data_IF_760129330093
#
_entry.id   IF_760129330093
#
_cell.length_a   1.000
_cell.length_b   1.000
_cell.length_c   1.000
_cell.angle_alpha   90.00
_cell.angle_beta   90.00
_cell.angle_gamma   90.00
#
_symmetry.space_group_name_H-M   'P 1'
#
loop_
_entity.id
_entity.type
_entity.pdbx_description
1 polymer ?
#
# COMPACT_ATOMS: atom_id res chain seq x y z
N UNK A 1 -5.02 19.47 7.54
CA UNK A 1 -3.57 20.04 7.86
C UNK A 1 -3.25 19.03 9.48
N UNK A 2 -4.26 18.15 10.10
CA UNK A 2 -4.06 17.57 11.33
C UNK A 2 -3.60 16.35 10.56
N UNK A 3 -3.84 15.51 9.55
CA UNK A 3 -2.98 14.40 9.61
C UNK A 3 -1.62 14.29 9.06
N UNK A 4 -1.04 15.76 8.62
CA UNK A 4 -0.16 15.46 8.62
C UNK A 4 0.92 15.86 10.00
N UNK A 5 0.80 16.76 10.39
CA UNK A 5 0.90 16.80 12.13
C UNK A 5 0.97 15.93 12.35
N UNK A 6 0.16 15.00 12.73
CA UNK A 6 0.12 13.48 13.55
C UNK A 6 1.00 12.27 12.82
N UNK A 7 1.47 12.70 11.67
CA UNK A 7 2.94 11.70 10.95
C UNK A 7 3.82 11.89 11.17
N UNK A 8 3.95 13.98 11.10
CA UNK A 8 5.10 13.78 11.70
C UNK A 8 6.11 13.89 12.71
N UNK A 9 4.54 14.02 13.95
CA UNK A 9 5.32 13.89 15.83
C UNK A 9 5.48 12.50 15.97
N UNK A 10 4.87 11.61 15.00
CA UNK A 10 5.64 9.91 15.22
C UNK A 10 7.09 10.18 14.05
N UNK A 11 7.38 10.56 13.08
CA UNK A 11 8.29 10.80 12.65
C UNK A 11 9.34 11.08 13.41
N UNK A 12 9.30 11.94 13.83
CA UNK A 12 10.56 12.65 14.93
C UNK A 12 10.69 12.31 16.67
N UNK A 13 10.11 11.52 16.71
CA UNK A 13 9.76 10.38 17.60
C UNK A 13 10.82 9.32 17.18
N UNK A 14 10.49 8.98 16.52
CA UNK A 14 11.04 7.71 15.77
C UNK A 14 13.13 7.67 15.27
N UNK A 15 13.28 9.18 14.50
CA UNK A 15 14.45 9.88 14.45
C UNK A 15 14.61 9.70 15.72
N UNK A 16 14.26 10.39 16.79
CA UNK A 16 14.92 10.88 18.03
C UNK A 16 15.32 9.05 18.65
N UNK A 17 14.57 8.29 18.94
CA UNK A 17 14.69 6.93 19.12
C UNK A 17 16.16 5.79 18.23
N UNK A 18 15.85 6.14 17.08
CA UNK A 18 17.17 5.61 16.27
C UNK A 18 18.11 6.49 16.52
N UNK A 19 18.78 7.52 16.72
CA UNK A 19 19.89 8.49 17.03
C UNK A 19 20.27 7.88 18.37
N UNK A 20 19.33 7.81 19.36
CA UNK A 20 19.63 7.27 20.80
C UNK A 20 20.21 5.80 20.59
N UNK A 21 20.00 5.32 19.71
CA UNK A 21 20.28 3.65 19.74
C UNK A 21 21.71 3.56 18.79
N UNK A 22 21.67 4.73 18.03
CA UNK A 22 23.15 4.92 16.82
C UNK A 22 24.46 4.91 17.78
N UNK A 23 25.61 3.89 18.27
CA UNK A 23 26.51 3.81 18.37
C UNK A 23 27.05 4.80 17.27
N UNK A 24 27.48 6.66 17.39
CA UNK A 24 28.49 7.08 16.88
C UNK A 24 27.42 8.61 16.03
N UNK A 25 28.20 9.30 15.19
CA UNK A 25 27.46 10.41 14.81
C UNK A 25 27.06 10.33 13.32
N UNK A 26 26.98 8.77 13.00
CA UNK A 26 26.15 8.79 11.78
C UNK A 26 24.46 7.89 11.99
N UNK A 27 23.70 8.54 11.27
CA UNK A 27 22.33 7.72 10.81
C UNK A 27 23.11 6.80 9.77
N UNK A 28 22.37 5.57 10.37
CA UNK A 28 22.43 4.41 9.03
C UNK A 28 21.78 4.87 7.55
N UNK A 29 21.79 4.74 6.10
CA UNK A 29 20.99 5.41 5.24
C UNK A 29 19.89 4.20 5.42
N UNK A 30 20.09 3.39 5.54
CA UNK A 30 18.80 2.31 5.98
C UNK A 30 18.14 3.34 6.82
N UNK A 31 18.45 3.58 7.89
CA UNK A 31 17.26 4.45 9.20
C UNK A 31 16.84 5.66 8.47
N UNK A 32 17.59 6.47 7.66
CA UNK A 32 17.08 7.64 6.74
C UNK A 32 16.07 6.89 5.76
N UNK A 33 15.89 5.58 4.95
CA UNK A 33 15.05 5.10 4.33
C UNK A 33 14.03 4.56 4.85
N UNK A 34 13.78 3.72 6.03
CA UNK A 34 12.48 3.42 6.84
C UNK A 34 11.98 5.40 7.22
N UNK A 35 12.69 6.33 7.91
CA UNK A 35 11.46 7.13 7.62
C UNK A 35 11.32 7.79 6.61
N UNK A 36 11.57 7.83 5.64
CA UNK A 36 11.01 8.23 4.62
C UNK A 36 9.88 7.27 3.89
N UNK A 37 10.22 6.07 3.79
CA UNK A 37 8.72 4.86 3.71
C UNK A 37 7.88 4.55 4.35
N UNK A 38 7.90 4.45 5.64
CA UNK A 38 7.13 4.12 6.67
C UNK A 38 6.37 5.38 7.01
N UNK A 39 7.47 6.67 7.88
CA UNK A 39 6.73 7.95 8.51
C UNK A 39 6.55 9.15 7.17
N UNK A 40 7.23 8.85 6.01
CA UNK A 40 6.44 9.97 5.09
C UNK A 40 7.72 11.15 4.91
N UNK A 41 8.54 10.62 5.77
CA UNK A 41 9.60 12.33 6.69
C UNK A 41 10.69 11.93 5.71
N UNK A 42 11.01 13.60 5.29
CA UNK A 42 12.02 13.48 3.74
C UNK A 42 13.25 13.31 3.95
N UNK A 43 14.15 12.68 3.73
CA UNK A 43 15.90 13.14 4.04
C UNK A 43 16.33 14.33 3.83
N UNK A 44 15.77 15.69 3.63
CA UNK A 44 16.29 16.58 4.26
C UNK A 44 16.10 16.96 5.49
N UNK A 45 14.94 16.82 5.51
CA UNK A 45 14.63 17.28 6.99
C UNK A 45 15.08 16.16 8.23
N UNK A 46 15.73 14.97 7.88
CA UNK A 46 16.00 14.18 8.48
C UNK A 46 17.57 13.88 9.28
N UNK A 47 18.18 15.28 7.64
CA UNK A 47 19.60 15.60 7.72
C UNK A 47 19.62 17.07 8.47
N UNK A 48 19.11 17.57 8.42
CA UNK A 48 18.25 18.84 9.42
C UNK A 48 18.79 18.57 11.15
N UNK A 49 17.77 17.39 11.08
CA UNK A 49 17.63 16.85 12.50
C UNK A 49 18.82 16.42 12.80
N UNK A 50 19.68 15.76 12.36
CA UNK A 50 20.83 14.88 12.77
C UNK A 50 22.02 15.88 13.11
N UNK A 51 21.91 16.81 12.24
CA UNK A 51 23.18 18.19 12.54
C UNK A 51 22.83 19.11 13.33
N UNK A 52 21.69 19.20 13.86
CA UNK A 52 21.23 19.87 15.36
C UNK A 52 21.54 18.86 16.52
N UNK A 53 21.50 17.91 16.24
CA UNK A 53 22.38 16.83 17.32
C UNK A 53 23.84 16.72 17.51
N UNK A 54 24.90 17.03 15.95
CA UNK A 54 25.64 16.92 15.86
C UNK A 54 26.19 15.80 15.53
N UNK A 55 25.12 14.93 14.58
CA UNK A 55 25.34 13.74 13.65
C UNK A 55 24.72 13.96 12.15
N UNK A 56 25.18 12.69 11.26
CA UNK A 56 25.55 13.11 10.27
C UNK A 56 24.65 12.01 9.82
N UNK A 57 23.37 12.47 8.35
CA UNK A 57 23.24 11.14 7.68
C UNK A 57 23.60 10.62 6.77
N UNK A 58 24.13 8.66 6.47
CA UNK A 58 24.39 8.65 5.34
C UNK A 58 23.61 8.42 4.31
N UNK A 59 23.89 9.59 3.65
CA UNK A 59 22.65 9.76 2.20
C UNK A 59 23.21 8.97 1.70
N UNK A 60 24.67 8.62 1.31
CA UNK A 60 24.99 7.39 0.09
C UNK A 60 24.05 6.04 0.15
N UNK A 61 23.98 5.93 1.25
CA UNK A 61 23.29 4.06 1.89
C UNK A 61 21.99 4.84 1.23
N UNK A 62 21.51 5.52 1.97
CA UNK A 62 20.27 6.51 1.48
C UNK A 62 19.37 6.04 0.55
N UNK A 63 20.75 6.50 -0.81
CA UNK A 63 20.17 6.57 -2.17
C UNK A 63 20.39 5.43 -3.16
N UNK A 64 21.41 4.66 -2.14
CA UNK A 64 21.26 2.85 -2.71
C UNK A 64 20.29 2.06 -2.21
N UNK A 65 19.43 2.29 -1.12
CA UNK A 65 18.69 1.74 -0.59
C UNK A 65 17.08 2.22 -1.80
N UNK A 66 17.26 3.33 -1.54
CA UNK A 66 16.07 4.27 -2.49
C UNK A 66 16.26 3.70 -4.08
N UNK A 67 17.12 3.65 -4.53
CA UNK A 67 16.91 2.79 -6.04
C UNK A 67 16.87 1.37 -5.93
N UNK A 68 17.45 0.66 -5.29
CA UNK A 68 16.66 -0.67 -5.00
C UNK A 68 15.39 -0.73 -5.18
N UNK A 69 14.76 -0.12 -4.06
CA UNK A 69 13.60 0.29 -3.71
C UNK A 69 12.61 0.62 -4.99
N UNK A 70 13.45 1.56 -6.14
CA UNK A 70 12.91 1.78 -6.95
C UNK A 70 12.56 0.39 -7.87
N UNK A 71 14.06 -0.28 -8.39
CA UNK A 71 14.28 -1.41 -9.09
C UNK A 71 12.81 -2.26 -8.74
N UNK A 72 12.91 -2.56 -7.41
CA UNK A 72 11.95 -3.61 -6.74
C UNK A 72 10.82 -3.51 -7.44
N UNK A 73 9.71 -1.97 -7.17
CA UNK A 73 9.00 -1.58 -7.73
C UNK A 73 8.59 -1.94 -9.39
N UNK A 74 9.74 -1.71 -10.28
CA UNK A 74 9.58 -1.27 -11.34
C UNK A 74 9.46 -2.93 -11.81
N UNK A 75 10.17 -4.30 -11.04
CA UNK A 75 9.61 -5.49 -11.20
C UNK A 75 8.66 -5.45 -10.81
N UNK A 76 8.13 -5.30 -9.45
CA UNK A 76 6.67 -5.53 -9.22
C UNK A 76 5.74 -5.01 -9.88
N UNK A 77 6.11 -4.34 -11.05
CA UNK A 77 4.79 -3.85 -11.96
C UNK A 77 4.72 -4.44 -13.08
N UNK A 78 6.33 -5.56 -13.20
CA UNK A 78 5.94 -6.02 -14.39
C UNK A 78 5.45 -7.23 -13.89
N UNK A 79 5.39 -7.79 -12.76
CA UNK A 79 4.71 -8.88 -12.19
C UNK A 79 2.78 -8.81 -12.47
N UNK A 80 3.14 -9.62 -13.73
CA UNK A 80 2.07 -10.25 -14.13
C UNK A 80 0.59 -9.29 -13.60
N UNK A 81 0.20 -8.57 -14.54
CA UNK A 81 -1.15 -8.22 -14.92
C UNK A 81 -1.44 -9.32 -16.54
N UNK A 82 -1.31 -10.33 -15.58
CA UNK A 82 -1.75 -12.01 -16.47
C UNK A 82 -3.14 -11.99 -14.93
N UNK A 83 -4.28 -11.03 -15.52
CA UNK A 83 -4.55 -11.14 -16.61
C UNK A 83 -5.56 -9.40 -17.04
N UNK A 84 -4.58 -8.94 -17.86
CA UNK A 84 -5.13 -8.20 -19.07
C UNK A 84 -5.70 -9.14 -19.31
N UNK A 85 -7.20 -8.66 -19.09
CA UNK A 85 -8.37 -9.35 -19.16
C UNK A 85 -8.98 -8.53 -20.55
N UNK A 86 -8.21 -8.16 -21.44
CA UNK A 86 -8.07 -7.92 -22.99
C UNK A 86 -9.49 -8.84 -23.60
N UNK A 87 -10.84 -7.97 -23.13
CA UNK A 87 -12.12 -8.50 -23.31
C UNK A 87 -12.29 -7.36 -24.71
N UNK A 88 -12.02 -8.26 -25.95
CA UNK A 88 -11.93 -7.97 -27.02
C UNK A 88 -13.46 -7.16 -27.47
N UNK A 89 -13.79 -6.06 -27.80
CA UNK A 89 -15.89 -6.06 -28.18
C UNK A 89 -16.54 -6.74 -28.94
N UNK A 90 -15.55 -7.73 -29.73
CA UNK A 90 -16.42 -8.57 -30.11
C UNK A 90 -16.84 -10.28 -28.92
N UNK A 91 -16.18 -10.14 -27.63
CA UNK A 91 -16.38 -11.29 -26.43
C UNK A 91 -17.36 -10.41 -26.07
N UNK A 92 -17.06 -8.87 -25.62
CA UNK A 92 -18.61 -8.19 -25.00
C UNK A 92 -20.04 -8.41 -25.79
N UNK A 93 -20.08 -8.37 -27.16
CA UNK A 93 -20.79 -8.80 -27.72
C UNK A 93 -21.45 -10.08 -27.94
N UNK A 94 -20.43 -10.55 -28.09
CA UNK A 94 -21.24 -12.01 -27.60
C UNK A 94 -21.46 -12.49 -26.13
N UNK A 95 -21.15 -12.43 -25.18
CA UNK A 95 -21.82 -12.44 -24.18
C UNK A 95 -23.27 -11.47 -23.92
N UNK A 96 -23.51 -10.73 -24.59
CA UNK A 96 -24.59 -9.75 -24.35
C UNK A 96 -25.48 -10.49 -25.60
N UNK A 97 -25.32 -10.51 -26.11
CA UNK A 97 -26.48 -11.32 -27.16
C UNK A 97 -26.46 -12.69 -27.82
N UNK A 98 -25.96 -13.53 -27.65
CA UNK A 98 -25.68 -15.18 -28.15
C UNK A 98 -25.75 -15.45 -26.52
N UNK A 99 -25.30 -15.04 -25.62
CA UNK A 99 -25.23 -15.92 -23.66
C UNK A 99 -26.26 -14.93 -23.04
N UNK A 100 -27.18 -14.03 -23.42
CA UNK A 100 -27.38 -13.01 -22.72
C UNK A 100 -27.24 -13.07 -21.36
N UNK A 101 -26.19 -12.71 -21.35
CA UNK A 101 -25.76 -12.77 -19.63
C UNK A 101 -26.11 -10.98 -19.43
N UNK A 102 -26.49 -10.93 -18.19
CA UNK A 102 -26.69 -9.20 -17.87
C UNK A 102 -25.37 -8.81 -17.29
N UNK A 103 -25.13 -7.23 -17.69
CA UNK A 103 -23.69 -6.74 -17.39
C UNK A 103 -23.99 -6.34 -15.71
N UNK A 104 -23.05 -7.12 -15.29
CA UNK A 104 -22.63 -6.57 -13.55
C UNK A 104 -23.16 -5.64 -13.36
N UNK A 105 -24.13 -5.32 -12.22
CA UNK A 105 -24.58 -4.24 -11.75
C UNK A 105 -23.80 -4.18 -10.29
N UNK A 106 -22.40 -2.86 -10.82
CA UNK A 106 -21.56 -2.84 -9.94
C UNK A 106 -22.10 -1.36 -8.74
N UNK A 107 -23.59 -0.91 -9.04
CA UNK A 107 -24.23 0.38 -8.15
C UNK A 107 -24.14 0.18 -6.50
N UNK A 108 -23.98 -1.49 -6.37
CA UNK A 108 -23.91 -1.45 -4.86
C UNK A 108 -22.55 -1.05 -3.84
N UNK A 109 -21.29 -1.12 -5.14
CA UNK A 109 -20.16 -0.70 -4.52
C UNK A 109 -19.89 0.75 -3.98
N UNK A 110 -21.10 1.64 -4.80
CA UNK A 110 -20.50 3.02 -4.46
C UNK A 110 -21.93 3.48 -3.78
N UNK A 111 -22.64 2.86 -3.50
CA UNK A 111 -23.64 3.32 -2.58
C UNK A 111 -23.77 3.43 -0.91
N UNK A 112 -22.06 3.03 -0.64
CA UNK A 112 -21.89 3.13 0.48
C UNK A 112 -21.43 4.55 1.05
N UNK A 113 -22.09 4.95 2.14
CA UNK A 113 -22.03 6.28 2.40
C UNK A 113 -20.15 6.01 3.75
N UNK A 114 -19.19 6.20 3.09
CA UNK A 114 -18.17 6.28 3.92
C UNK A 114 -18.10 6.58 5.19
N UNK A 115 -18.94 8.16 5.25
CA UNK A 115 -18.51 9.08 6.66
C UNK A 115 -19.61 8.76 7.51
N UNK A 116 -20.90 8.09 7.25
CA UNK A 116 -21.60 7.71 7.83
C UNK A 116 -21.42 6.20 8.85
N UNK A 117 -20.83 4.93 7.98
CA UNK A 117 -20.00 3.84 7.95
C UNK A 117 -21.93 3.46 7.81
N UNK A 118 -22.88 4.02 7.13
CA UNK A 118 -24.13 3.07 6.61
C UNK A 118 -24.33 3.18 5.12
N UNK A 119 -24.70 2.03 5.21
CA UNK A 119 -25.30 1.11 3.60
C UNK A 119 -26.22 0.10 3.46
N UNK A 120 -26.88 0.16 2.54
CA UNK A 120 -27.88 -1.17 2.56
C UNK A 120 -27.58 -2.19 3.21
N UNK A 121 -28.53 -2.76 4.07
CA UNK A 121 -28.24 -3.84 4.35
C UNK A 121 -29.01 -5.22 3.55
N UNK A 122 -27.67 -6.06 3.00
CA UNK A 122 -28.25 -6.81 1.54
C UNK A 122 -27.44 -8.42 2.34
N UNK A 123 -28.80 -9.41 2.16
CA UNK A 123 -28.53 -10.76 2.05
C UNK A 123 -27.88 -11.27 1.30
N UNK A 124 -26.37 -11.86 1.96
CA UNK A 124 -26.12 -12.39 0.71
C UNK A 124 -25.66 -14.05 1.09
N UNK A 125 -26.36 -15.02 0.10
CA UNK A 125 -25.97 -16.45 0.09
C UNK A 125 -24.83 -16.97 0.18
N UNK A 126 -24.35 -17.84 0.87
CA UNK A 126 -22.54 -18.32 0.34
C UNK A 126 -23.27 -19.40 -0.13
N UNK A 127 -23.16 -19.59 -1.56
CA UNK A 127 -22.77 -20.06 -2.62
C UNK A 127 -22.11 -21.70 -2.72
N UNK A 128 -20.64 -21.30 -2.40
CA UNK A 128 -19.60 -22.45 -2.23
C UNK A 128 -18.17 -21.55 -1.61
N UNK A 129 -17.13 -22.30 -1.08
CA UNK A 129 -16.22 -22.44 -0.58
C UNK A 129 -15.02 -22.58 -1.31
N UNK A 130 -14.13 -21.88 -1.74
CA UNK A 130 -13.08 -23.11 -2.12
C UNK A 130 -11.73 -22.56 -1.07
N UNK A 131 -10.83 -23.62 -0.69
CA UNK A 131 -9.71 -23.91 -0.17
C UNK A 131 -8.55 -23.34 -0.86
N UNK A 132 -8.35 -23.95 -1.94
CA UNK A 132 -6.88 -23.91 -3.08
C UNK A 132 -7.01 -25.22 -3.73
N UNK A 133 -7.72 -26.16 -3.15
CA UNK A 133 -7.72 -27.78 -3.20
C UNK A 133 -9.07 -28.56 -3.13
N UNK A 134 -10.38 -27.52 -2.12
CA UNK A 134 -11.61 -28.50 -2.44
C UNK A 134 -12.50 -27.77 -2.35
N UNK A 135 -13.48 -27.38 -2.37
CA UNK A 135 -14.40 -27.08 -2.27
C UNK A 135 -15.45 -27.48 -0.74
N UNK A 136 -15.73 -26.13 -0.21
CA UNK A 136 -16.26 -26.58 1.54
C UNK A 136 -17.83 -26.20 1.54
N UNK A 137 -18.28 -26.57 2.07
CA UNK A 137 -19.56 -26.08 2.89
C UNK A 137 -20.04 -25.48 3.54
N UNK A 138 -18.83 -25.65 5.22
CA UNK A 138 -19.32 -24.43 5.58
C UNK A 138 -17.80 -23.73 5.78
N UNK A 139 -17.46 -22.71 6.34
CA UNK A 139 -16.15 -22.23 7.24
C UNK A 139 -16.42 -21.95 8.61
N UNK A 140 -16.39 -23.02 10.24
CA UNK A 140 -16.53 -22.04 11.10
C UNK A 140 -15.48 -21.11 11.62
N UNK A 141 -15.99 -19.76 11.53
CA UNK A 141 -15.52 -18.81 12.34
C UNK A 141 -15.27 -18.35 13.83
#
# INVERSE_FOLDING_TARGET
EEQFARTLERGIREFNSRASKTEGKVLSGRDAFELFTTFGFPCDLTQVMAQERGMTVDVQGFEEEFEAFRQKSKESNNFTMGSNLQLFADQTNYLENELKVPKTDETCKYAWDSAKGEGSQWSSQLCAIWDGKHWLDTIDI
#
